data_IF_828936213464
#
_entry.id   IF_828936213464
#
_cell.length_a   1.000
_cell.length_b   1.000
_cell.length_c   1.000
_cell.angle_alpha   90.00
_cell.angle_beta   90.00
_cell.angle_gamma   90.00
#
_symmetry.space_group_name_H-M   'P 1'
#
loop_
_entity.id
_entity.type
_entity.pdbx_description
1 polymer ?
#
# COMPACT_ATOMS: atom_id res chain seq x y z
N UNK A 1 83.94 -52.50 27.23
CA UNK A 1 83.21 -51.19 27.32
C UNK A 1 81.66 -51.28 27.07
N UNK A 2 80.67 -50.54 28.01
CA UNK A 2 79.24 -50.57 27.93
C UNK A 2 79.28 -49.51 28.06
N UNK A 3 78.18 -48.94 27.14
CA UNK A 3 77.58 -47.49 26.74
C UNK A 3 75.73 -47.69 27.74
N UNK A 4 75.84 -47.68 29.09
CA UNK A 4 74.38 -47.38 29.29
C UNK A 4 73.31 -46.03 28.70
N UNK A 5 73.06 -46.26 28.04
CA UNK A 5 71.15 -45.26 28.26
C UNK A 5 70.47 -45.20 29.14
N UNK A 6 70.60 -44.72 29.73
CA UNK A 6 69.27 -44.41 31.14
C UNK A 6 68.39 -43.47 30.19
N UNK A 7 67.07 -44.70 29.76
CA UNK A 7 66.01 -43.74 29.63
C UNK A 7 65.43 -42.75 30.56
N UNK A 8 65.49 -41.42 29.96
CA UNK A 8 64.96 -39.99 30.91
C UNK A 8 63.10 -40.37 30.95
N UNK A 9 63.08 -40.60 32.50
CA UNK A 9 61.57 -40.39 32.48
C UNK A 9 61.13 -39.27 32.47
N UNK A 10 59.67 -39.05 31.66
CA UNK A 10 58.96 -37.63 31.47
C UNK A 10 58.68 -36.96 32.28
N UNK A 11 59.20 -35.47 31.75
CA UNK A 11 59.19 -34.76 33.01
C UNK A 11 58.00 -34.00 33.54
N UNK A 12 57.36 -34.37 34.73
CA UNK A 12 56.39 -33.43 35.30
C UNK A 12 55.47 -32.52 34.25
N UNK A 13 56.01 -31.60 33.74
CA UNK A 13 56.05 -30.91 32.48
C UNK A 13 55.08 -30.77 31.51
N UNK A 14 55.33 -32.51 31.07
CA UNK A 14 54.39 -32.80 29.99
C UNK A 14 53.33 -32.85 30.40
N UNK A 15 52.88 -33.36 31.60
CA UNK A 15 51.75 -33.27 31.60
C UNK A 15 50.88 -32.66 32.39
N UNK A 16 51.02 -31.26 32.43
CA UNK A 16 50.57 -30.17 33.42
C UNK A 16 50.52 -28.96 32.86
N UNK A 17 50.39 -28.79 31.03
CA UNK A 17 50.58 -27.33 30.49
C UNK A 17 49.39 -27.66 29.15
N UNK A 18 48.46 -28.83 29.18
CA UNK A 18 47.40 -28.34 28.19
C UNK A 18 46.34 -27.80 29.16
N UNK A 19 46.87 -26.74 29.35
CA UNK A 19 45.33 -25.27 29.80
C UNK A 19 44.00 -25.82 29.11
N UNK A 20 43.44 -26.67 29.45
CA UNK A 20 41.96 -27.18 28.44
C UNK A 20 41.18 -25.97 28.72
N UNK A 21 41.02 -25.19 27.92
CA UNK A 21 40.84 -23.77 27.73
C UNK A 21 39.09 -23.89 27.17
N UNK A 22 38.67 -23.98 28.62
CA UNK A 22 36.99 -24.01 28.53
C UNK A 22 36.15 -24.12 27.14
N UNK A 23 35.90 -24.06 26.62
CA UNK A 23 35.01 -23.54 25.29
C UNK A 23 34.18 -22.26 25.62
N UNK A 24 34.84 -20.99 25.18
CA UNK A 24 33.67 -19.94 25.45
C UNK A 24 32.15 -19.96 25.22
N UNK A 25 31.91 -19.72 25.84
CA UNK A 25 30.19 -20.12 25.89
C UNK A 25 29.42 -19.12 24.50
N UNK A 26 29.05 -19.35 23.85
CA UNK A 26 28.56 -18.98 22.61
C UNK A 26 27.25 -17.58 22.90
N UNK A 27 27.42 -16.69 22.48
CA UNK A 27 26.73 -15.47 23.22
C UNK A 27 25.11 -16.13 22.51
N UNK A 28 24.14 -16.09 23.83
CA UNK A 28 23.02 -16.51 23.85
C UNK A 28 21.77 -15.71 23.28
N UNK A 29 22.05 -14.69 24.19
CA UNK A 29 21.33 -12.73 23.21
C UNK A 29 21.16 -12.46 22.23
N UNK A 30 21.91 -12.50 21.07
CA UNK A 30 21.55 -12.48 19.65
C UNK A 30 20.55 -13.56 19.17
N UNK A 31 20.34 -14.69 19.86
CA UNK A 31 19.09 -15.63 19.27
C UNK A 31 17.91 -15.49 19.91
N UNK A 32 18.36 -14.58 21.33
CA UNK A 32 16.50 -14.06 22.12
C UNK A 32 16.43 -12.88 21.62
N UNK A 33 16.83 -12.32 21.09
CA UNK A 33 16.72 -10.96 20.07
C UNK A 33 15.98 -11.56 18.50
N UNK A 34 16.51 -12.35 18.00
CA UNK A 34 15.54 -12.72 17.01
C UNK A 34 14.38 -13.65 17.02
N UNK A 35 14.01 -14.55 18.35
CA UNK A 35 13.00 -15.05 18.78
C UNK A 35 12.11 -13.77 19.07
N UNK A 36 12.30 -12.28 19.64
CA UNK A 36 11.52 -11.87 20.30
C UNK A 36 11.38 -10.71 19.20
N UNK A 37 12.10 -11.02 18.47
CA UNK A 37 11.39 -10.06 17.13
C UNK A 37 10.81 -10.43 15.76
N UNK A 38 10.93 -11.81 15.41
CA UNK A 38 10.40 -13.21 15.32
C UNK A 38 8.72 -12.95 15.71
N UNK A 39 8.55 -12.93 16.98
CA UNK A 39 7.13 -13.43 17.41
C UNK A 39 6.35 -11.95 16.94
N UNK A 40 7.05 -10.46 17.15
CA UNK A 40 6.38 -9.61 17.07
C UNK A 40 6.19 -9.19 15.62
N UNK A 41 7.10 -9.57 14.41
CA UNK A 41 6.65 -9.30 13.43
C UNK A 41 5.72 -10.57 12.92
N UNK A 42 5.28 -11.36 13.58
CA UNK A 42 4.19 -12.84 13.23
C UNK A 42 2.98 -11.76 13.57
N UNK A 43 2.84 -11.14 15.48
CA UNK A 43 1.48 -10.70 15.73
C UNK A 43 1.44 -9.72 15.41
N UNK A 44 2.20 -8.32 15.08
CA UNK A 44 1.58 -7.18 14.46
C UNK A 44 0.52 -7.24 13.24
N UNK A 45 1.04 -7.87 12.38
CA UNK A 45 0.00 -8.40 11.33
C UNK A 45 -1.35 -8.39 11.52
N UNK A 46 -1.15 -9.60 12.50
CA UNK A 46 -2.33 -10.21 13.11
C UNK A 46 -3.30 -9.22 14.07
N UNK A 47 -2.79 -8.54 14.93
CA UNK A 47 -3.17 -7.78 15.71
C UNK A 47 -3.61 -6.57 15.06
N UNK A 48 -3.06 -5.89 14.46
CA UNK A 48 -3.28 -5.02 13.12
C UNK A 48 -4.30 -5.17 12.04
N UNK A 49 -4.62 -6.49 11.85
CA UNK A 49 -6.24 -7.14 10.94
C UNK A 49 -5.38 -6.61 9.75
N UNK A 50 -4.06 -6.55 9.50
CA UNK A 50 -3.30 -6.00 8.20
C UNK A 50 -3.43 -7.20 6.84
N UNK A 51 -3.75 -8.50 6.98
CA UNK A 51 -4.19 -9.47 6.04
C UNK A 51 -5.50 -8.98 5.21
N UNK A 52 -6.28 -8.78 5.73
CA UNK A 52 -7.64 -9.11 5.23
C UNK A 52 -7.97 -7.17 4.71
N UNK A 53 -6.89 -5.86 5.37
CA UNK A 53 -7.03 -4.27 5.01
C UNK A 53 -6.24 -4.37 4.26
N UNK A 54 -5.34 -4.80 3.90
CA UNK A 54 -4.11 -4.80 2.89
C UNK A 54 -5.09 -5.64 1.56
N UNK A 55 -5.64 -6.77 1.67
CA UNK A 55 -6.29 -7.31 0.59
C UNK A 55 -7.32 -6.36 -0.13
N UNK A 56 -8.33 -5.67 0.50
CA UNK A 56 -9.04 -4.73 0.47
C UNK A 56 -8.17 -3.22 -0.22
N UNK A 57 -6.95 -3.32 0.14
CA UNK A 57 -6.94 -1.60 -0.07
C UNK A 57 -6.00 -2.08 -1.98
N UNK A 58 -5.37 -3.49 -1.95
CA UNK A 58 -4.97 -4.08 -3.24
C UNK A 58 -6.67 -4.50 -4.23
N UNK A 59 -7.43 -4.47 -3.66
CA UNK A 59 -8.70 -4.47 -4.47
C UNK A 59 -9.73 -3.08 -4.92
N UNK A 60 -9.20 -2.29 -3.82
CA UNK A 60 -9.86 -1.04 -4.46
C UNK A 60 -8.75 -0.38 -5.13
N UNK A 61 -7.02 -0.61 -5.35
CA UNK A 61 -6.53 -0.01 -6.64
C UNK A 61 -7.29 -0.67 -7.33
N UNK A 62 -7.51 -2.16 -7.70
CA UNK A 62 -7.63 -2.66 -8.91
C UNK A 62 -9.00 -2.33 -9.66
N UNK A 63 -9.85 -1.89 -8.62
CA UNK A 63 -11.47 -1.56 -9.17
C UNK A 63 -11.49 -0.09 -9.46
N UNK A 64 -10.61 0.51 -9.03
CA UNK A 64 -10.94 1.86 -9.44
C UNK A 64 -9.59 2.19 -10.68
N UNK A 65 -9.20 1.15 -11.01
CA UNK A 65 -8.37 1.52 -12.18
C UNK A 65 -8.83 2.20 -13.85
N UNK A 66 -9.38 1.66 -14.27
CA UNK A 66 -10.07 2.14 -15.30
C UNK A 66 -10.49 3.42 -15.24
N UNK A 67 -11.33 3.76 -13.69
CA UNK A 67 -11.80 5.16 -13.34
C UNK A 67 -11.37 6.44 -13.07
N UNK A 68 -9.84 5.80 -12.80
CA UNK A 68 -8.70 7.32 -12.96
C UNK A 68 -7.91 7.84 -13.97
N UNK A 69 -8.13 7.24 -15.64
CA UNK A 69 -7.51 7.20 -16.41
C UNK A 69 -8.07 8.75 -17.02
N UNK A 70 -6.99 9.37 -17.39
CA UNK A 70 -7.79 10.61 -18.08
C UNK A 70 -8.41 10.52 -18.72
N UNK A 71 -8.62 9.73 -20.06
CA UNK A 71 -9.69 9.45 -20.74
C UNK A 71 -11.22 9.08 -20.51
N UNK A 72 -11.10 8.27 -19.39
CA UNK A 72 -12.54 8.30 -18.84
C UNK A 72 -12.69 9.65 -18.38
N UNK A 73 -11.94 10.31 -17.41
CA UNK A 73 -12.68 11.90 -16.31
C UNK A 73 -12.75 12.75 -17.20
N UNK A 74 -12.08 12.97 -18.74
CA UNK A 74 -12.59 13.49 -19.87
C UNK A 74 -13.96 13.06 -20.42
N UNK A 75 -14.09 12.00 -20.78
CA UNK A 75 -15.20 11.34 -20.48
C UNK A 75 -16.48 11.24 -19.85
N UNK A 76 -16.45 11.86 -18.45
CA UNK A 76 -17.35 11.81 -17.20
C UNK A 76 -17.74 13.84 -17.65
N UNK A 77 -16.89 14.24 -17.79
CA UNK A 77 -16.79 15.56 -18.03
C UNK A 77 -17.72 16.18 -19.40
N UNK A 78 -17.41 15.27 -20.54
CA UNK A 78 -17.67 15.34 -21.93
C UNK A 78 -19.35 15.04 -21.48
N UNK A 79 -19.48 14.15 -20.87
CA UNK A 79 -20.55 13.24 -20.55
C UNK A 79 -21.83 14.67 -19.86
N UNK A 80 -21.19 14.85 -18.94
CA UNK A 80 -21.70 16.41 -17.61
C UNK A 80 -21.79 17.43 -18.90
N UNK A 81 -21.26 18.05 -20.06
CA UNK A 81 -21.60 18.76 -20.86
C UNK A 81 -22.59 18.53 -21.88
N UNK A 82 -23.09 17.74 -22.32
CA UNK A 82 -24.03 16.98 -22.96
C UNK A 82 -25.65 17.34 -22.14
N UNK A 83 -25.31 17.31 -20.80
CA UNK A 83 -26.79 17.44 -20.08
C UNK A 83 -26.85 18.55 -19.29
N UNK A 84 -25.31 19.16 -19.42
CA UNK A 84 -25.75 20.83 -19.11
C UNK A 84 -26.08 21.51 -20.37
N UNK A 85 -25.84 20.98 -22.36
CA UNK A 85 -26.26 21.47 -23.11
C UNK A 85 -27.90 21.18 -23.62
N UNK A 86 -28.15 20.22 -22.97
CA UNK A 86 -29.38 19.90 -23.21
C UNK A 86 -30.27 20.65 -21.70
N UNK A 87 -30.00 20.88 -21.26
CA UNK A 87 -30.47 22.03 -20.02
C UNK A 87 -30.93 23.11 -20.29
N UNK A 88 -29.76 23.89 -21.09
CA UNK A 88 -29.60 25.08 -21.66
C UNK A 88 -30.48 25.06 -22.62
N UNK A 89 -30.48 24.47 -23.61
CA UNK A 89 -31.74 24.41 -24.94
C UNK A 89 -32.72 24.70 -23.88
N UNK A 90 -33.57 23.62 -23.08
CA UNK A 90 -34.45 23.46 -22.75
C UNK A 90 -35.31 25.00 -22.14
N UNK A 91 -33.90 25.18 -21.14
CA UNK A 91 -34.26 26.82 -20.58
C UNK A 91 -34.41 27.66 -21.85
N UNK A 92 -33.39 28.00 -22.78
CA UNK A 92 -33.88 28.76 -24.21
C UNK A 92 -34.83 28.82 -24.59
N UNK A 93 -35.57 27.66 -25.08
CA UNK A 93 -37.14 27.11 -25.76
C UNK A 93 -38.07 28.14 -24.81
N UNK A 94 -38.11 27.50 -23.18
CA UNK A 94 -39.16 28.52 -22.58
C UNK A 94 -38.81 29.87 -22.03
N UNK A 95 -37.73 30.32 -22.28
CA UNK A 95 -37.51 31.61 -21.90
C UNK A 95 -38.34 32.29 -23.67
N UNK A 96 -38.02 31.60 -24.86
CA UNK A 96 -38.62 32.28 -25.88
C UNK A 96 -40.37 31.76 -26.19
N UNK A 97 -41.02 31.19 -25.02
CA UNK A 97 -42.46 30.89 -25.18
C UNK A 97 -42.51 29.72 -26.07
N UNK A 98 -41.61 29.32 -26.73
CA UNK A 98 -41.51 28.02 -27.57
C UNK A 98 -41.93 26.64 -26.89
N UNK A 99 -41.64 26.22 -25.57
CA UNK A 99 -42.14 25.37 -24.93
C UNK A 99 -43.48 25.05 -24.67
N UNK A 100 -44.21 24.60 -25.43
CA UNK A 100 -45.89 24.36 -25.13
C UNK A 100 -46.39 23.64 -24.08
N UNK A 101 -46.62 24.27 -23.02
CA UNK A 101 -47.74 23.38 -21.22
C UNK A 101 -46.52 23.09 -20.74
N UNK A 102 -46.94 21.82 -19.60
CA UNK A 102 -45.77 21.72 -18.65
C UNK A 102 -45.42 21.32 -18.04
N UNK A 103 -44.15 20.47 -17.96
CA UNK A 103 -43.51 18.90 -17.88
C UNK A 103 -42.43 19.27 -17.00
N UNK A 104 -43.35 18.54 -15.54
CA UNK A 104 -42.87 18.89 -14.16
C UNK A 104 -41.21 18.02 -13.92
N UNK A 105 -41.19 17.22 -14.68
CA UNK A 105 -39.82 16.41 -14.31
C UNK A 105 -38.59 17.00 -15.35
N UNK A 106 -39.00 17.59 -16.37
CA UNK A 106 -37.77 18.82 -16.97
C UNK A 106 -37.28 20.09 -16.44
N UNK A 107 -39.06 20.35 -15.71
CA UNK A 107 -38.79 21.07 -14.70
C UNK A 107 -38.00 21.09 -13.59
N UNK A 108 -38.12 19.87 -12.65
CA UNK A 108 -37.12 19.65 -11.76
C UNK A 108 -35.70 19.08 -12.21
N UNK A 109 -35.46 18.87 -13.21
CA UNK A 109 -34.18 18.47 -14.13
C UNK A 109 -33.55 20.24 -14.43
N UNK A 110 -33.95 20.93 -14.80
CA UNK A 110 -33.44 22.47 -15.25
C UNK A 110 -33.14 22.97 -13.43
N UNK A 111 -34.33 23.12 -12.93
CA UNK A 111 -33.76 23.71 -11.50
C UNK A 111 -32.83 22.84 -10.70
N UNK A 112 -33.09 22.05 -10.86
CA UNK A 112 -31.84 20.67 -9.57
C UNK A 112 -30.34 20.52 -10.43
N UNK A 113 -30.51 20.38 -11.70
CA UNK A 113 -29.36 20.48 -12.94
C UNK A 113 -27.66 20.45 -12.34
N UNK A 114 -27.93 21.87 -11.81
CA UNK A 114 -26.56 22.65 -11.72
C UNK A 114 -26.34 22.50 -10.23
N UNK A 115 -26.88 21.80 -9.01
CA UNK A 115 -26.51 21.24 -8.09
C UNK A 115 -25.97 19.86 -8.04
N UNK A 116 -26.22 19.33 -8.96
CA UNK A 116 -25.93 17.74 -9.50
C UNK A 116 -24.58 18.10 -10.41
N UNK A 117 -24.49 18.96 -11.25
CA UNK A 117 -23.40 18.92 -12.04
C UNK A 117 -22.18 20.03 -11.17
N UNK A 118 -22.88 20.43 -10.06
CA UNK A 118 -21.60 20.47 -9.14
C UNK A 118 -20.82 19.61 -8.28
N UNK A 119 -21.79 18.68 -7.77
CA UNK A 119 -21.44 17.87 -6.71
C UNK A 119 -20.99 16.65 -7.84
N UNK A 120 -21.05 16.18 -9.17
CA UNK A 120 -20.50 15.33 -9.69
C UNK A 120 -18.92 15.35 -9.84
N UNK A 121 -18.91 16.87 -10.70
CA UNK A 121 -17.89 17.53 -10.84
C UNK A 121 -16.65 17.67 -9.94
N UNK A 122 -17.28 18.09 -8.89
CA UNK A 122 -15.99 17.67 -7.51
C UNK A 122 -16.02 16.69 -7.16
N UNK A 123 -16.57 15.20 -6.99
CA UNK A 123 -15.85 14.02 -7.50
C UNK A 123 -14.82 13.53 -8.51
N UNK A 124 -15.49 14.04 -9.72
CA UNK A 124 -14.35 13.75 -11.04
C UNK A 124 -13.21 14.74 -10.23
N UNK A 125 -13.61 15.75 -10.56
CA UNK A 125 -11.72 16.79 -10.03
C UNK A 125 -10.83 16.14 -8.59
N UNK A 126 -12.13 15.84 -8.06
CA UNK A 126 -11.17 15.08 -6.79
C UNK A 126 -10.18 13.71 -6.93
N UNK A 127 -10.94 13.06 -7.44
CA UNK A 127 -10.38 11.84 -8.52
C UNK A 127 -9.08 12.11 -9.45
N UNK A 128 -9.51 13.18 -10.24
CA UNK A 128 -8.38 13.52 -10.57
C UNK A 128 -7.15 14.44 -10.53
N UNK A 129 -7.46 14.76 -9.41
CA UNK A 129 -6.72 15.08 -8.50
C UNK A 129 -5.75 14.57 -7.71
N UNK A 130 -6.07 13.39 -7.68
CA UNK A 130 -5.37 11.90 -6.95
C UNK A 130 -5.14 11.54 -7.60
N UNK A 131 -5.13 11.51 -8.81
CA UNK A 131 -4.23 10.43 -10.13
C UNK A 131 -3.04 10.50 -9.93
N UNK A 132 -2.31 10.75 -9.61
CA UNK A 132 -0.46 10.66 -9.40
C UNK A 132 -0.39 10.59 -7.92
N UNK A 133 -1.59 10.17 -6.86
CA UNK A 133 -0.98 9.39 -5.95
C UNK A 133 -1.41 8.09 -6.17
N UNK A 134 -2.51 7.94 -6.79
CA UNK A 134 -2.98 6.57 -6.86
C UNK A 134 -2.20 6.00 -8.31
N UNK A 135 -1.74 6.49 -8.72
CA UNK A 135 -0.68 5.81 -9.95
C UNK A 135 0.85 5.62 -8.79
N UNK A 136 1.39 5.82 -8.32
CA UNK A 136 2.39 5.70 -7.69
C UNK A 136 2.32 4.49 -6.15
N UNK A 137 0.58 4.34 -5.93
CA UNK A 137 0.67 3.04 -5.02
C UNK A 137 0.36 2.12 -6.06
N UNK A 138 -0.55 2.22 -7.37
CA UNK A 138 -0.87 1.25 -8.26
C UNK A 138 0.36 0.54 -8.57
N UNK A 139 1.38 1.19 -8.80
CA UNK A 139 2.73 0.73 -9.26
C UNK A 139 3.81 0.31 -7.87
N UNK A 140 3.05 0.16 -6.54
CA UNK A 140 3.73 -0.76 -6.04
C UNK A 140 3.50 -2.10 -5.76
N UNK A 141 4.32 -3.52 -5.78
CA UNK A 141 4.04 -4.59 -5.25
C UNK A 141 2.69 -4.80 -4.69
N UNK A 142 1.87 -5.77 -4.69
CA UNK A 142 0.64 -5.86 -4.25
C UNK A 142 0.34 -6.13 -3.11
N UNK A 143 -0.14 -5.39 -2.15
CA UNK A 143 -0.33 -4.59 -0.90
C UNK A 143 -0.63 -6.02 -0.12
N UNK A 144 -1.57 -7.15 -1.03
CA UNK A 144 -1.81 -8.51 0.02
C UNK A 144 -0.53 -8.98 0.62
N UNK A 145 0.67 -8.78 -0.36
CA UNK A 145 1.65 -9.49 -0.03
C UNK A 145 2.56 -8.93 1.24
N UNK A 146 2.50 -7.59 1.26
CA UNK A 146 3.08 -6.80 2.86
C UNK A 146 3.32 -7.33 4.09
N UNK A 147 1.93 -8.02 4.65
CA UNK A 147 1.25 -8.91 5.88
C UNK A 147 2.30 -10.19 5.50
N UNK A 148 2.61 -10.65 4.93
CA UNK A 148 3.00 -12.35 4.59
C UNK A 148 4.66 -12.23 4.47
N UNK A 149 5.28 -11.17 3.70
CA UNK A 149 6.71 -10.94 4.25
C UNK A 149 7.48 -10.56 5.40
N UNK A 150 6.04 -9.75 6.09
CA UNK A 150 6.61 -9.91 7.64
C UNK A 150 6.42 -10.90 8.04
N UNK A 151 5.37 -11.48 8.10
CA UNK A 151 4.93 -12.81 8.97
C UNK A 151 6.07 -14.03 8.70
N UNK A 152 6.16 -14.54 7.31
CA UNK A 152 7.31 -15.48 6.91
C UNK A 152 8.49 -15.15 7.19
N UNK A 153 9.18 -13.81 7.37
CA UNK A 153 10.36 -13.35 7.99
C UNK A 153 10.54 -13.40 9.22
N UNK A 154 9.42 -13.34 9.92
CA UNK A 154 9.36 -13.39 11.18
C UNK A 154 9.05 -15.11 12.28
N UNK A 155 8.50 -15.91 11.18
CA UNK A 155 8.88 -17.34 10.99
C UNK A 155 9.96 -17.51 11.31
N UNK A 156 10.80 -17.28 10.31
CA UNK A 156 12.38 -17.33 9.96
C UNK A 156 13.10 -17.12 11.07
N UNK A 157 13.15 -16.08 11.67
CA UNK A 157 13.50 -15.50 12.78
C UNK A 157 13.15 -16.39 14.34
N UNK A 158 12.15 -16.69 14.29
CA UNK A 158 11.49 -17.34 15.58
C UNK A 158 12.14 -19.29 15.92
N UNK A 159 12.48 -19.54 13.92
CA UNK A 159 12.95 -20.88 13.81
C UNK A 159 14.70 -20.57 13.87
N UNK A 160 15.39 -19.59 13.05
CA UNK A 160 16.83 -19.25 13.86
C UNK A 160 17.23 -18.97 14.89
N UNK A 161 16.14 -18.17 15.87
CA UNK A 161 16.51 -17.83 17.09
C UNK A 161 16.47 -18.94 18.15
N UNK A 162 15.08 -20.27 18.24
CA UNK A 162 15.18 -21.26 18.57
C UNK A 162 16.40 -22.16 18.52
N UNK A 163 16.36 -22.96 16.80
CA UNK A 163 17.50 -23.56 16.86
C UNK A 163 19.14 -23.07 17.13
N UNK A 164 19.07 -21.92 17.11
CA UNK A 164 20.31 -21.25 16.82
C UNK A 164 21.18 -21.31 18.99
N UNK A 165 19.56 -20.93 19.11
CA UNK A 165 19.91 -20.82 21.17
C UNK A 165 19.68 -22.29 21.25
N UNK A 166 19.19 -23.42 21.07
CA UNK A 166 19.55 -25.17 21.38
C UNK A 166 20.68 -25.26 21.01
N UNK A 167 21.73 -24.82 19.90
CA UNK A 167 22.86 -25.14 19.11
C UNK A 167 23.81 -24.64 20.09
N UNK A 168 23.99 -23.45 20.52
CA UNK A 168 24.64 -22.69 21.19
C UNK A 168 24.82 -23.34 23.13
N UNK A 169 22.91 -23.43 23.24
CA UNK A 169 23.57 -24.25 24.42
C UNK A 169 24.21 -25.79 24.64
N UNK A 170 24.27 -26.23 23.44
CA UNK A 170 24.76 -27.51 23.28
C UNK A 170 26.12 -27.47 22.48
N UNK A 171 27.30 -26.26 22.80
CA UNK A 171 28.49 -25.71 22.54
C UNK A 171 28.78 -26.26 20.87
N UNK A 172 27.50 -26.58 19.97
CA UNK A 172 27.43 -26.18 18.42
C UNK A 172 27.64 -24.80 17.60
N UNK A 173 28.33 -24.49 16.82
CA UNK A 173 28.59 -23.60 15.81
C UNK A 173 27.29 -23.34 15.37
N UNK A 174 26.42 -22.36 15.76
CA UNK A 174 25.51 -21.74 15.17
C UNK A 174 25.47 -21.20 13.77
N UNK A 175 26.19 -21.27 13.09
CA UNK A 175 26.95 -20.44 11.65
C UNK A 175 25.39 -20.35 10.37
N UNK A 176 25.07 -21.60 10.73
CA UNK A 176 23.87 -21.28 9.33
C UNK A 176 22.91 -20.50 9.78
N UNK A 177 22.08 -20.49 10.97
CA UNK A 177 21.00 -20.15 11.42
C UNK A 177 21.43 -18.25 11.27
N UNK A 178 22.91 -17.99 11.29
CA UNK A 178 23.03 -16.20 11.24
C UNK A 178 22.83 -15.76 10.30
N UNK A 179 23.45 -16.78 9.42
CA UNK A 179 23.69 -16.61 7.75
C UNK A 179 21.96 -16.22 7.62
N UNK A 180 21.37 -17.71 7.91
CA UNK A 180 19.85 -17.58 7.32
C UNK A 180 19.42 -15.85 7.76
N UNK A 181 19.37 -15.87 8.94
CA UNK A 181 18.76 -14.67 9.77
C UNK A 181 19.33 -13.31 9.01
N UNK A 182 21.04 -13.50 8.50
CA UNK A 182 21.01 -12.28 8.22
C UNK A 182 20.57 -11.77 6.54
N UNK A 183 20.55 -13.28 5.91
CA UNK A 183 20.07 -13.32 4.50
C UNK A 183 18.39 -12.25 4.31
N UNK A 184 17.58 -13.10 5.26
CA UNK A 184 16.48 -12.37 5.71
C UNK A 184 16.26 -10.82 6.39
N UNK A 185 17.17 -11.03 7.21
CA UNK A 185 17.50 -9.39 7.50
C UNK A 185 17.61 -8.52 6.36
N UNK A 186 18.45 -8.64 5.18
CA UNK A 186 18.81 -7.97 4.23
C UNK A 186 17.87 -8.00 3.36
N UNK A 187 17.02 -9.18 3.18
CA UNK A 187 16.02 -8.94 2.57
C UNK A 187 14.60 -7.94 3.05
N UNK A 188 14.14 -8.00 3.98
CA UNK A 188 13.62 -7.26 4.51
C UNK A 188 14.37 -5.02 4.33
N UNK A 189 15.50 -5.32 4.48
CA UNK A 189 16.45 -4.01 4.06
C UNK A 189 15.64 -3.45 2.71
N UNK A 190 16.26 -4.40 2.07
CA UNK A 190 16.00 -4.29 0.49
C UNK A 190 14.74 -4.15 -0.26
N UNK A 191 13.98 -5.34 0.18
CA UNK A 191 12.84 -4.70 -0.21
C UNK A 191 11.91 -3.49 -0.14
N UNK A 192 11.78 -2.95 0.84
CA UNK A 192 11.05 -1.53 1.24
C UNK A 192 11.78 -0.57 0.20
N UNK A 193 12.78 -0.30 -0.51
CA UNK A 193 14.01 0.36 -1.20
C UNK A 193 13.80 0.01 -2.28
N UNK A 194 13.59 -1.11 -2.95
CA UNK A 194 13.73 -1.50 -4.46
C UNK A 194 12.01 -1.38 -4.78
N UNK A 195 11.31 -2.33 -3.57
CA UNK A 195 9.63 -1.84 -4.48
C UNK A 195 9.19 -0.61 -4.24
N UNK A 196 10.34 0.50 -3.91
CA UNK A 196 9.68 1.80 -3.70
C UNK A 196 8.71 2.19 -2.92
N UNK A 197 8.50 1.45 -1.28
CA UNK A 197 7.79 1.90 -0.56
C UNK A 197 7.72 3.26 0.22
N UNK A 198 9.32 3.60 0.79
CA UNK A 198 9.57 5.02 0.81
C UNK A 198 9.19 6.28 -0.08
N UNK A 199 9.31 5.93 -1.27
CA UNK A 199 8.98 7.27 -2.28
C UNK A 199 7.15 7.05 -2.28
N UNK A 200 6.28 6.20 -2.48
CA UNK A 200 5.13 5.63 -2.77
C UNK A 200 4.08 5.78 -1.54
N UNK A 201 4.67 5.19 -0.77
CA UNK A 201 3.41 4.75 0.59
C UNK A 201 2.68 6.18 1.52
N UNK A 202 3.81 7.22 1.37
CA UNK A 202 3.21 8.98 1.78
C UNK A 202 1.74 9.26 1.05
N UNK A 203 1.63 8.86 -0.55
CA UNK A 203 0.89 9.36 -1.35
C UNK A 203 -0.44 8.41 -0.67
N UNK A 204 -0.49 7.32 0.15
CA UNK A 204 -1.69 6.94 0.95
C UNK A 204 -2.72 7.68 1.45
N UNK A 205 -1.71 8.57 2.33
CA UNK A 205 -2.38 9.54 2.71
C UNK A 205 -3.27 10.85 2.22
N UNK A 206 -2.68 11.41 1.41
CA UNK A 206 -3.38 12.40 0.34
C UNK A 206 -4.57 11.54 -0.49
N UNK A 207 -4.51 10.27 -0.96
CA UNK A 207 -5.48 9.39 -1.86
C UNK A 207 -6.36 9.05 -0.45
N UNK A 208 -6.18 8.52 0.61
CA UNK A 208 -7.10 8.84 1.14
C UNK A 208 -8.19 9.97 1.91
N UNK A 209 -7.43 10.74 1.88
CA UNK A 209 -8.04 12.14 2.69
C UNK A 209 -9.11 12.47 1.55
N UNK A 210 -8.66 12.47 0.05
CA UNK A 210 -9.10 13.19 -0.99
C UNK A 210 -10.59 12.13 -1.09
N UNK A 211 -10.38 10.81 -0.77
CA UNK A 211 -11.34 9.79 -1.25
C UNK A 211 -11.98 10.16 -0.09
N UNK A 212 -12.47 9.87 1.02
CA UNK A 212 -13.30 9.92 2.20
C UNK A 212 -14.35 10.36 1.95
N UNK A 213 -14.46 11.91 1.52
CA UNK A 213 -15.79 12.50 1.19
C UNK A 213 -16.64 12.14 0.17
N UNK A 214 -15.71 11.28 -1.05
CA UNK A 214 -16.34 11.07 -2.22
C UNK A 214 -16.80 9.69 -2.14
N UNK A 215 -16.19 8.82 -1.59
CA UNK A 215 -16.36 6.99 -1.16
C UNK A 215 -17.56 6.98 0.04
N UNK A 216 -18.64 7.65 0.15
CA UNK A 216 -19.78 7.21 1.00
C UNK A 216 -20.73 6.52 1.06
N UNK A 217 -21.39 6.29 1.55
CA UNK A 217 -22.66 5.64 0.96
C UNK A 217 -23.65 6.76 1.38
N UNK A 218 -23.24 7.91 1.48
CA UNK A 218 -24.51 8.80 1.82
C UNK A 218 -24.27 9.40 0.42
N UNK A 219 -22.92 9.38 -0.43
CA UNK A 219 -22.86 10.52 -1.22
C UNK A 219 -22.87 9.18 -2.67
N UNK A 220 -23.15 7.95 -2.41
CA UNK A 220 -23.39 6.83 -3.30
C UNK A 220 -24.63 7.22 -3.29
N UNK A 221 -25.82 7.16 -2.68
CA UNK A 221 -27.00 6.99 -1.98
C UNK A 221 -27.39 8.47 -3.29
N UNK A 222 -26.94 9.79 -2.77
CA UNK A 222 -26.92 10.99 -3.31
C UNK A 222 -27.18 10.89 -5.07
N UNK A 223 -25.70 10.39 -5.28
CA UNK A 223 -25.45 10.04 -6.64
C UNK A 223 -26.56 9.19 -7.13
N UNK A 224 -26.71 8.16 -6.71
CA UNK A 224 -28.50 7.16 -7.26
C UNK A 224 -29.17 8.14 -7.47
N UNK A 225 -29.60 8.71 -6.67
CA UNK A 225 -31.34 9.81 -6.34
C UNK A 225 -30.68 10.91 -7.63
N UNK A 226 -29.69 11.39 -7.97
CA UNK A 226 -29.72 12.13 -9.41
C UNK A 226 -29.93 11.67 -10.70
N UNK A 227 -29.59 10.00 -10.48
CA UNK A 227 -30.03 9.01 -12.00
C UNK A 227 -31.50 9.02 -11.90
N UNK A 228 -32.25 9.34 -10.92
CA UNK A 228 -33.90 9.43 -10.77
C UNK A 228 -34.23 10.10 -11.62
N UNK A 229 -33.66 11.90 -10.81
CA UNK A 229 -33.85 12.71 -11.74
C UNK A 229 -33.75 12.82 -12.85
N UNK A 230 -32.05 12.85 -13.94
CA UNK A 230 -32.11 12.69 -15.09
C UNK A 230 -32.87 11.49 -15.87
N UNK A 231 -33.02 10.24 -15.22
CA UNK A 231 -34.20 9.06 -15.95
C UNK A 231 -35.50 9.82 -16.14
N UNK A 232 -36.03 10.72 -15.68
CA UNK A 232 -37.28 10.82 -15.43
C UNK A 232 -37.09 12.03 -16.40
N UNK A 233 -36.28 13.13 -16.30
CA UNK A 233 -36.22 14.49 -17.14
C UNK A 233 -35.95 13.35 -18.70
N UNK A 234 -35.74 12.72 -18.68
CA UNK A 234 -35.00 11.72 -20.34
C UNK A 234 -36.90 10.96 -20.92
N UNK A 235 -37.30 10.25 -20.12
CA UNK A 235 -38.53 9.83 -19.93
C UNK A 235 -38.95 10.68 -20.86
N UNK A 236 -39.43 11.97 -20.10
CA UNK A 236 -40.11 13.12 -20.69
C UNK A 236 -39.71 13.92 -21.69
N UNK A 237 -38.68 13.93 -21.99
CA UNK A 237 -38.14 14.73 -23.29
C UNK A 237 -38.35 13.72 -24.50
N UNK A 238 -38.45 12.68 -24.13
CA UNK A 238 -38.68 11.86 -25.11
C UNK A 238 -39.94 11.28 -25.40
N UNK A 239 -40.78 11.05 -24.85
CA UNK A 239 -42.75 10.80 -24.73
C UNK A 239 -43.04 12.31 -24.85
N UNK A 240 -42.81 12.96 -24.92
CA UNK A 240 -43.68 14.16 -25.13
C UNK A 240 -43.08 15.29 -25.39
N UNK A 241 -42.43 15.90 -24.71
CA UNK A 241 -41.69 17.17 -25.00
C UNK A 241 -41.09 18.11 -26.38
N UNK A 242 -40.35 16.31 -26.66
CA UNK A 242 -39.77 17.20 -28.08
C UNK A 242 -40.64 17.14 -28.85
N UNK A 243 -41.54 15.85 -28.96
CA UNK A 243 -42.69 16.25 -30.12
C UNK A 243 -43.90 17.12 -30.09
N UNK A 244 -43.88 17.92 -28.98
CA UNK A 244 -44.91 18.71 -28.45
C UNK A 244 -44.28 20.20 -29.10
N UNK A 245 -43.13 20.45 -28.97
CA UNK A 245 -42.01 21.53 -29.14
C UNK A 245 -41.93 21.14 -31.00
N UNK A 246 -42.07 20.70 -31.62
CA UNK A 246 -41.31 20.29 -32.92
C UNK A 246 -42.89 20.42 -33.50
N UNK A 247 -44.11 19.79 -33.27
CA UNK A 247 -45.63 20.40 -33.86
C UNK A 247 -45.71 22.04 -33.65
N UNK A 248 -45.55 22.34 -32.30
CA UNK A 248 -45.38 23.84 -32.33
C UNK A 248 -44.97 24.88 -33.45
N UNK A 249 -43.41 24.32 -33.40
CA UNK A 249 -42.27 24.93 -33.55
C UNK A 249 -41.01 23.78 -34.72
N UNK A 250 -41.70 23.90 -35.70
CA UNK A 250 -40.99 23.13 -36.73
C UNK A 250 -39.51 23.44 -36.41
N UNK A 251 -39.02 24.92 -37.00
CA UNK A 251 -37.78 25.22 -37.06
C UNK A 251 -37.38 25.29 -35.60
N UNK A 252 -37.53 25.11 -34.94
CA UNK A 252 -37.11 25.05 -32.72
C UNK A 252 -35.64 24.43 -33.03
N UNK A 253 -34.59 24.70 -32.45
CA UNK A 253 -32.98 24.20 -32.15
C UNK A 253 -33.71 23.36 -31.41
N UNK A 254 -33.87 21.59 -31.14
CA UNK A 254 -33.50 20.59 -30.81
C UNK A 254 -32.49 19.84 -30.53
N UNK A 255 -30.93 20.31 -31.13
CA UNK A 255 -29.99 19.51 -31.67
C UNK A 255 -29.12 19.18 -30.15
N UNK A 256 -29.28 19.98 -28.76
CA UNK A 256 -28.47 19.32 -27.80
C UNK A 256 -29.58 18.63 -26.87
N UNK A 257 -31.05 18.70 -27.19
CA UNK A 257 -31.73 17.75 -26.62
C UNK A 257 -31.96 16.00 -27.83
N UNK A 258 -31.65 16.35 -28.78
CA UNK A 258 -31.08 15.08 -29.60
C UNK A 258 -30.29 14.60 -29.45
N UNK A 259 -28.84 15.28 -29.13
CA UNK A 259 -27.86 14.93 -28.76
C UNK A 259 -27.66 14.13 -27.42
N UNK A 260 -28.97 14.23 -26.11
CA UNK A 260 -28.67 13.74 -25.31
C UNK A 260 -29.34 12.53 -25.50
N UNK A 261 -30.75 12.57 -25.89
CA UNK A 261 -31.40 11.19 -26.11
C UNK A 261 -30.55 10.17 -26.73
N UNK A 262 -30.01 10.28 -27.77
CA UNK A 262 -28.71 9.06 -28.53
C UNK A 262 -27.47 8.97 -27.42
N UNK A 263 -27.07 9.89 -26.88
CA UNK A 263 -25.70 9.42 -25.53
C UNK A 263 -26.55 9.07 -24.35
N UNK A 264 -28.24 8.75 -23.87
CA UNK A 264 -28.56 8.57 -23.03
C UNK A 264 -28.12 7.13 -22.38
N UNK A 265 -27.69 5.90 -23.04
CA UNK A 265 -27.81 4.80 -22.87
C UNK A 265 -25.90 4.61 -22.62
N UNK A 266 -25.74 4.95 -23.56
CA UNK A 266 -23.94 4.88 -22.86
C UNK A 266 -23.44 5.47 -21.82
N UNK A 267 -24.31 6.89 -21.73
CA UNK A 267 -23.52 7.73 -21.06
C UNK A 267 -24.01 7.29 -19.39
N UNK A 268 -25.39 7.10 -19.07
CA UNK A 268 -25.69 6.27 -18.05
C UNK A 268 -25.09 4.94 -17.58
N UNK A 269 -24.69 3.95 -18.07
CA UNK A 269 -23.95 2.52 -18.62
C UNK A 269 -22.89 3.42 -17.99
N UNK A 270 -22.04 4.20 -18.65
CA UNK A 270 -20.78 4.23 -18.11
C UNK A 270 -21.18 4.87 -16.60
N UNK A 271 -21.80 6.48 -16.20
CA UNK A 271 -21.60 6.89 -14.56
C UNK A 271 -22.22 5.33 -13.78
N UNK A 272 -23.24 4.23 -14.04
CA UNK A 272 -23.44 3.59 -13.10
C UNK A 272 -22.38 2.58 -13.18
N UNK A 273 -21.07 2.33 -14.20
CA UNK A 273 -20.22 1.20 -13.96
C UNK A 273 -19.34 2.19 -12.65
N UNK A 274 -19.15 3.74 -12.51
CA UNK A 274 -18.42 4.38 -11.92
C UNK A 274 -18.80 4.03 -10.26
N UNK A 275 -20.44 4.29 -10.27
CA UNK A 275 -21.27 4.80 -9.01
C UNK A 275 -20.83 2.85 -8.18
N UNK A 276 -21.37 2.00 -9.45
CA UNK A 276 -21.24 0.87 -8.67
C UNK A 276 -19.06 0.25 -7.97
N UNK A 277 -18.57 0.76 -8.63
CA UNK A 277 -17.14 0.68 -8.06
C UNK A 277 -16.65 1.68 -7.09
N UNK A 278 -17.94 3.02 -6.47
CA UNK A 278 -17.73 3.60 -5.75
C UNK A 278 -18.50 2.28 -4.32
N UNK A 279 -19.78 2.15 -4.58
CA UNK A 279 -20.39 1.23 -3.74
C UNK A 279 -19.52 0.09 -3.44
N UNK A 280 -18.86 -0.82 -3.76
CA UNK A 280 -18.52 -1.81 -3.62
C UNK A 280 -17.34 -1.42 -3.22
N UNK A 281 -16.53 -0.68 -3.10
CA UNK A 281 -15.01 0.34 -2.65
C UNK A 281 -15.79 0.74 -1.08
N UNK A 282 -16.38 1.99 -0.80
CA UNK A 282 -16.76 1.86 0.43
C UNK A 282 -16.46 0.91 1.77
N UNK A 283 -16.57 -0.19 1.79
CA UNK A 283 -16.08 -0.97 2.57
C UNK A 283 -14.71 -1.56 2.74
N UNK A 284 -14.00 -0.81 1.21
CA UNK A 284 -12.52 -0.92 1.09
C UNK A 284 -11.67 0.05 1.31
N UNK A 285 -12.35 1.26 1.53
CA UNK A 285 -11.82 2.58 1.79
C UNK A 285 -11.45 2.51 3.53
N UNK A 286 -12.55 2.52 4.11
CA UNK A 286 -12.64 1.94 5.34
C UNK A 286 -11.71 0.92 5.96
N UNK A 287 -11.35 -0.12 5.83
CA UNK A 287 -11.05 -1.13 5.67
C UNK A 287 -8.94 -0.16 6.01
N UNK A 288 -8.74 0.39 4.57
CA UNK A 288 -7.35 0.78 4.24
C UNK A 288 -7.22 1.83 5.41
N UNK A 289 -8.56 2.76 5.30
CA UNK A 289 -8.70 3.95 6.61
C UNK A 289 -7.97 3.27 8.16
N UNK A 290 -8.57 1.97 8.52
CA UNK A 290 -8.91 1.44 9.69
C UNK A 290 -6.95 1.00 9.88
N UNK A 291 -6.75 0.31 8.99
CA UNK A 291 -5.35 0.09 8.98
C UNK A 291 -4.44 1.34 9.00
N UNK A 292 -4.16 2.21 8.39
CA UNK A 292 -3.96 3.83 8.52
C UNK A 292 -3.73 4.15 9.81
N UNK A 293 -4.71 4.24 10.63
CA UNK A 293 -5.12 4.67 11.94
C UNK A 293 -4.92 4.05 13.00
N UNK A 294 -4.33 2.21 12.99
CA UNK A 294 -3.89 1.69 13.74
C UNK A 294 -2.78 1.42 14.40
N UNK A 295 -2.12 2.62 13.75
CA UNK A 295 -0.31 3.17 13.98
C UNK A 295 -0.66 4.49 14.78
N UNK A 296 -1.72 5.12 14.85
CA UNK A 296 -1.69 6.46 15.49
C UNK A 296 -1.47 6.33 17.06
N UNK A 297 -1.36 5.67 17.49
CA UNK A 297 -1.20 5.62 19.20
C UNK A 297 0.18 5.81 19.30
N UNK A 298 0.76 5.35 18.34
CA UNK A 298 2.46 5.42 17.89
C UNK A 298 2.82 6.44 17.73
N UNK A 299 2.09 7.34 17.23
CA UNK A 299 2.74 8.62 16.94
C UNK A 299 3.01 8.89 15.48
N UNK A 300 2.16 7.61 14.69
CA UNK A 300 2.79 7.87 13.09
C UNK A 300 1.87 6.94 12.25
N UNK A 301 0.89 7.51 10.98
CA UNK A 301 0.28 6.64 10.46
C UNK A 301 1.13 5.56 9.38
N UNK A 302 0.25 4.02 9.31
CA UNK A 302 0.93 3.16 8.80
C UNK A 302 1.57 3.49 6.94
N UNK A 303 0.78 4.66 6.38
CA UNK A 303 1.12 4.94 5.16
C UNK A 303 2.80 5.91 5.33
N UNK A 304 2.94 6.28 6.38
CA UNK A 304 3.78 7.10 6.82
C UNK A 304 5.29 6.15 7.16
N UNK A 305 4.77 4.80 8.00
CA UNK A 305 5.52 3.89 8.71
C UNK A 305 5.90 2.71 7.68
N UNK A 306 5.34 2.47 6.46
CA UNK A 306 5.27 1.32 6.09
C UNK A 306 6.56 0.85 5.80
N UNK A 307 7.27 1.55 5.46
CA UNK A 307 8.94 1.39 4.92
C UNK A 307 9.52 0.71 5.97
N UNK A 308 9.23 1.87 6.91
CA UNK A 308 10.13 1.70 8.18
C UNK A 308 9.71 0.31 9.09
N UNK A 309 8.57 -0.20 8.99
CA UNK A 309 8.00 -1.81 9.63
C UNK A 309 8.70 -2.68 8.74
N UNK A 310 9.36 -2.78 7.57
CA UNK A 310 10.34 -3.61 7.12
C UNK A 310 11.98 -3.30 7.66
N UNK A 311 12.60 -1.72 7.22
CA UNK A 311 13.56 -1.61 7.39
C UNK A 311 14.22 -1.91 8.92
N UNK A 312 13.11 -1.19 9.91
CA UNK A 312 14.12 -1.48 11.38
C UNK A 312 14.29 -3.12 11.96
N UNK A 313 13.40 -3.70 11.79
CA UNK A 313 13.31 -5.30 11.93
C UNK A 313 14.33 -5.93 11.28
N UNK A 314 14.90 -5.70 9.78
CA UNK A 314 16.06 -6.26 8.89
C UNK A 314 17.36 -5.51 9.55
N UNK A 315 17.28 -4.26 9.97
CA UNK A 315 18.63 -4.01 10.24
C UNK A 315 18.80 -4.96 11.62
N UNK A 316 18.21 -4.58 12.93
CA UNK A 316 18.18 -5.69 13.54
C UNK A 316 18.26 -6.54 13.73
N UNK A 317 17.97 -7.33 12.57
CA UNK A 317 18.09 -8.74 12.33
C UNK A 317 19.59 -9.04 11.73
N UNK A 318 20.26 -8.21 10.91
CA UNK A 318 21.32 -8.23 10.66
C UNK A 318 22.47 -7.95 11.92
N UNK A 319 22.62 -6.65 12.70
CA UNK A 319 23.11 -6.40 13.80
C UNK A 319 23.57 -7.57 14.70
N UNK A 320 22.18 -8.42 15.18
CA UNK A 320 22.43 -9.74 15.92
C UNK A 320 22.61 -10.68 15.15
N UNK A 321 23.08 -11.12 13.57
CA UNK A 321 23.47 -11.57 13.04
C UNK A 321 25.36 -11.34 13.45
N UNK A 322 25.17 -10.50 12.92
CA UNK A 322 26.52 -9.70 12.97
C UNK A 322 27.71 -9.78 14.33
N UNK A 323 26.90 -9.57 15.69
CA UNK A 323 27.26 -10.01 17.00
C UNK A 323 27.55 -11.19 17.43
N UNK A 324 26.81 -12.05 16.67
CA UNK A 324 27.01 -13.46 17.28
C UNK A 324 28.59 -13.99 16.20
N UNK A 325 29.21 -13.30 15.38
CA UNK A 325 30.19 -13.51 15.19
C UNK A 325 31.82 -13.88 15.41
N UNK A 326 31.52 -12.46 16.71
CA UNK A 326 32.67 -12.46 17.07
C UNK A 326 34.13 -11.58 16.66
N UNK A 327 33.48 -11.25 15.39
CA UNK A 327 34.50 -9.99 14.47
C UNK A 327 34.65 -9.12 15.38
N UNK A 328 35.21 -9.30 16.48
CA UNK A 328 36.23 -7.86 17.33
C UNK A 328 37.11 -7.70 16.39
N UNK A 329 37.25 -6.51 16.12
CA UNK A 329 38.76 -5.87 15.11
C UNK A 329 39.53 -6.71 15.64
N UNK A 330 40.29 -7.44 14.72
CA UNK A 330 41.52 -7.85 15.31
C UNK A 330 42.66 -7.20 14.41
N UNK A 331 43.25 -5.93 15.80
CA UNK A 331 44.09 -5.13 15.70
C UNK A 331 45.68 -6.27 15.41
N UNK A 332 45.64 -6.50 14.64
CA UNK A 332 47.43 -6.67 13.63
C UNK A 332 47.80 -5.77 14.88
N UNK A 333 48.58 -6.84 16.30
CA UNK A 333 49.84 -5.96 16.70
C UNK A 333 50.68 -6.27 15.23
N UNK A 334 51.33 -4.65 15.56
CA UNK A 334 52.53 -4.38 14.63
C UNK A 334 53.35 -5.12 15.43
N UNK A 335 54.11 -6.34 14.60
CA UNK A 335 55.33 -7.26 15.17
C UNK A 335 56.24 -6.01 15.08
N UNK A 336 57.01 -5.83 16.11
CA UNK A 336 57.80 -5.05 16.73
C UNK A 336 59.45 -6.27 15.77
N UNK A 337 60.24 -5.66 14.81
CA UNK A 337 60.79 -5.87 14.62
C UNK A 337 62.42 -5.22 14.59
N UNK A 338 62.97 -5.63 15.82
CA UNK A 338 63.75 -4.61 16.07
C UNK A 338 64.55 -5.99 17.00
N UNK A 339 65.32 -6.36 16.61
CA UNK A 339 66.53 -7.44 16.82
C UNK A 339 67.24 -7.94 15.62
N UNK A 340 68.23 -7.45 15.31
CA UNK A 340 69.37 -7.48 14.23
C UNK A 340 70.33 -6.53 14.33
N UNK A 341 70.83 -6.15 15.29
CA UNK A 341 72.46 -5.84 15.53
C UNK A 341 72.87 -6.23 16.68
N UNK A 342 73.63 -7.04 16.63
CA UNK A 342 74.86 -7.52 17.77
C UNK A 342 75.26 -9.18 17.13
N UNK A 343 76.10 -8.49 16.48
CA UNK A 343 77.73 -9.87 16.83
C UNK A 343 78.23 -10.82 15.37
N UNK A 344 79.52 -10.16 15.19
CA UNK A 344 80.58 -11.28 14.52
C UNK A 344 81.56 -9.79 13.88
N UNK A 345 82.56 -9.79 15.06
CA UNK A 345 84.06 -10.24 15.03
C UNK A 345 84.44 -10.98 14.08
#
# INVERSE_FOLDING_TARGET
>A
MVTGHSPGLPAYADYVSSVETAPRAAPRLPFAVLVVLGVILIAAPLLTGMFPRAAKGEAMIGDFAPFVTQSELDGYRGDLGVLDAARTDIAGLRAQGLAPGTYDRIDTFVRDYPGIRSDLSTTIDTIDAQRGNYQRLADLPPLSTLPWLLALAGLVFVAAGVFGWRRAVSGRRGGGWRVLSALVGAALVIFPIAGGLFAAAPAGQPLLDGFRPVLTHDEVRKVQGYFVTLVAADGELNSRFTADVRAAHPDADLTAITTLEQRWQPMTSHFAALIGAMNDNVGHLDAVAALNDSTKPLGFTAFRGLGWFFLAPGVIALAAAAWGSGAGLRIIPARNRSDRQGGEQ
#
